data_IF_961042537804
#
_entry.id   IF_961042537804
#
_cell.length_a   1.000
_cell.length_b   1.000
_cell.length_c   1.000
_cell.angle_alpha   90.00
_cell.angle_beta   90.00
_cell.angle_gamma   90.00
#
_symmetry.space_group_name_H-M   'P 1'
#
loop_
_entity.id
_entity.type
_entity.pdbx_description
1 polymer ?
#
# COMPACT_ATOMS: atom_id res chain seq x y z
N UNK A 1 -35.72 1.11 27.51
CA UNK A 1 -35.21 1.48 28.68
C UNK A 1 -34.17 2.42 28.38
N UNK A 2 -34.01 3.83 29.16
CA UNK A 2 -33.03 4.75 28.81
C UNK A 2 -32.14 4.51 30.09
N UNK A 3 -30.83 4.95 29.74
CA UNK A 3 -29.70 4.44 30.35
C UNK A 3 -29.04 6.02 30.27
N UNK A 4 -28.79 6.65 31.20
CA UNK A 4 -28.40 7.73 31.61
C UNK A 4 -26.57 7.73 31.46
N UNK A 5 -26.01 8.59 30.51
CA UNK A 5 -24.27 8.72 30.63
C UNK A 5 -24.10 9.85 31.14
N UNK A 6 -23.45 10.18 32.28
CA UNK A 6 -23.24 10.33 33.54
C UNK A 6 -21.95 11.43 32.70
N UNK A 7 -21.73 12.28 32.52
CA UNK A 7 -20.30 13.34 32.26
C UNK A 7 -19.43 13.66 33.85
N UNK A 8 -18.83 13.32 34.25
CA UNK A 8 -17.43 13.40 34.66
C UNK A 8 -16.58 14.29 34.60
N UNK A 9 -16.28 15.23 35.55
CA UNK A 9 -15.36 16.81 34.87
C UNK A 9 -13.99 16.19 35.68
N UNK A 10 -12.95 16.76 34.41
CA UNK A 10 -12.25 16.51 35.02
C UNK A 10 -11.19 17.65 35.71
N UNK A 11 -10.15 17.64 36.22
CA UNK A 11 -9.81 18.71 37.63
C UNK A 11 -8.68 19.46 36.10
N UNK A 12 -8.42 20.77 36.75
CA UNK A 12 -7.63 21.74 35.93
C UNK A 12 -6.34 21.35 36.36
N UNK A 13 -4.81 21.37 35.13
CA UNK A 13 -3.69 21.10 34.88
C UNK A 13 -3.32 22.41 35.91
N UNK A 14 -1.76 22.45 36.49
CA UNK A 14 -1.21 23.16 36.85
C UNK A 14 -0.24 24.25 36.26
N UNK A 15 -0.50 25.18 35.75
CA UNK A 15 0.43 25.80 35.17
C UNK A 15 2.05 26.05 35.78
N UNK A 16 2.87 25.38 34.52
CA UNK A 16 4.34 25.64 35.06
C UNK A 16 5.01 26.76 34.41
N UNK A 17 6.18 27.44 35.85
CA UNK A 17 6.81 28.82 35.62
C UNK A 17 7.44 28.51 34.24
N UNK A 18 7.87 29.58 33.88
CA UNK A 18 9.21 29.45 33.12
C UNK A 18 10.10 30.45 33.75
N UNK A 19 11.48 29.66 33.89
CA UNK A 19 12.42 30.41 34.61
C UNK A 19 13.34 30.40 33.23
N UNK A 20 13.82 32.23 33.58
CA UNK A 20 14.78 32.89 32.90
C UNK A 20 15.96 32.95 33.32
N UNK A 21 17.11 32.50 32.40
CA UNK A 21 17.84 32.06 32.52
C UNK A 21 18.69 32.13 31.54
N UNK A 22 20.56 32.47 30.83
CA UNK A 22 21.43 32.05 30.03
C UNK A 22 20.83 32.73 28.33
N UNK A 23 21.46 33.95 28.60
CA UNK A 23 22.00 35.03 27.31
C UNK A 23 23.39 35.11 27.59
N UNK A 24 23.90 34.02 26.64
CA UNK A 24 25.42 34.27 25.94
C UNK A 24 25.37 33.74 24.54
N UNK A 25 26.15 34.66 23.68
CA UNK A 25 26.76 35.02 22.31
C UNK A 25 26.84 33.84 21.54
N UNK A 26 25.92 33.87 20.35
CA UNK A 26 25.86 33.33 18.79
C UNK A 26 26.23 34.41 18.11
N UNK A 27 27.00 34.42 17.70
CA UNK A 27 27.24 35.45 16.25
C UNK A 27 27.66 35.32 15.23
N UNK A 28 27.78 33.83 15.03
CA UNK A 28 28.32 33.05 14.00
C UNK A 28 27.70 31.64 13.56
N UNK A 29 26.35 31.37 13.53
CA UNK A 29 25.88 30.76 12.98
C UNK A 29 25.22 31.04 11.66
N UNK A 30 25.22 29.89 10.54
CA UNK A 30 24.83 30.01 9.21
C UNK A 30 23.55 30.03 9.43
N UNK A 31 22.95 30.49 8.22
CA UNK A 31 21.81 31.54 8.35
C UNK A 31 20.64 30.42 7.89
N UNK A 32 19.20 30.41 8.92
CA UNK A 32 18.80 29.28 8.46
C UNK A 32 18.25 29.27 7.37
N UNK A 33 18.38 28.26 6.81
CA UNK A 33 17.49 27.82 5.77
C UNK A 33 16.02 28.27 5.51
N UNK A 34 15.17 29.05 4.67
CA UNK A 34 13.61 29.61 5.38
C UNK A 34 12.97 28.17 5.32
N UNK A 35 12.29 28.16 6.49
CA UNK A 35 11.60 27.04 6.92
C UNK A 35 10.53 26.68 5.77
N UNK A 36 11.18 25.67 5.80
CA UNK A 36 10.21 24.51 4.54
C UNK A 36 8.58 25.04 5.01
N UNK A 37 7.41 24.96 3.97
CA UNK A 37 6.07 25.03 4.65
C UNK A 37 5.75 24.48 5.37
N UNK A 38 5.31 24.74 6.49
CA UNK A 38 4.79 23.53 7.54
C UNK A 38 3.37 22.79 7.24
N UNK A 39 3.55 21.12 7.49
CA UNK A 39 3.41 20.22 6.55
C UNK A 39 0.77 20.40 6.67
N UNK A 40 0.83 21.60 7.45
CA UNK A 40 -0.58 21.75 7.48
C UNK A 40 -1.36 22.22 6.30
N UNK A 41 -0.17 22.82 5.31
CA UNK A 41 -0.97 23.22 3.74
C UNK A 41 0.06 22.11 2.73
N UNK A 42 -0.05 20.98 2.81
CA UNK A 42 -0.02 19.66 1.68
C UNK A 42 -1.26 19.83 1.15
N UNK A 43 -1.02 20.10 -0.11
CA UNK A 43 -1.85 19.97 -1.24
C UNK A 43 -1.92 18.03 -1.67
N UNK A 44 -2.87 17.62 -1.22
CA UNK A 44 -3.39 16.55 -1.64
C UNK A 44 -3.35 15.86 -3.00
N UNK A 45 -2.66 14.67 -3.34
CA UNK A 45 -2.48 14.74 -4.48
C UNK A 45 -3.67 14.22 -5.69
N UNK A 46 -4.14 14.52 -6.42
CA UNK A 46 -5.29 14.51 -7.62
C UNK A 46 -4.63 13.46 -7.91
N UNK A 47 -5.40 12.38 -7.57
CA UNK A 47 -5.30 11.02 -8.72
C UNK A 47 -6.53 10.64 -8.73
N UNK A 48 -7.17 10.52 -10.31
CA UNK A 48 -8.39 9.95 -10.48
C UNK A 48 -8.62 8.59 -10.22
N UNK A 49 -9.57 7.87 -9.54
CA UNK A 49 -10.53 6.80 -9.05
C UNK A 49 -9.60 6.54 -7.80
N UNK A 50 -8.28 7.27 -6.62
CA UNK A 50 -7.99 7.35 -5.56
C UNK A 50 -8.97 8.05 -4.82
N UNK A 51 -9.30 8.01 -3.54
CA UNK A 51 -9.53 8.95 -2.48
C UNK A 51 -8.23 9.12 -1.50
N UNK A 52 -7.92 10.18 -1.39
CA UNK A 52 -6.99 10.33 -0.27
C UNK A 52 -7.62 11.09 0.99
N UNK A 53 -6.78 10.73 2.02
CA UNK A 53 -7.40 11.42 2.98
C UNK A 53 -6.17 12.05 4.07
N UNK A 54 -5.37 13.22 4.61
CA UNK A 54 -4.21 13.08 5.35
C UNK A 54 -5.08 13.73 6.68
N UNK A 55 -3.67 12.69 7.94
CA UNK A 55 -4.33 13.18 9.18
C UNK A 55 -3.10 13.36 9.94
N UNK A 56 -2.64 15.04 10.01
CA UNK A 56 -1.60 14.78 11.26
C UNK A 56 -1.29 14.01 12.33
N UNK A 57 -0.12 13.99 12.61
CA UNK A 57 0.40 12.99 13.59
C UNK A 57 0.97 14.39 14.87
N UNK A 58 1.47 13.52 16.02
CA UNK A 58 2.92 14.42 16.71
C UNK A 58 3.36 14.55 16.63
N UNK A 59 4.57 13.37 15.68
CA UNK A 59 5.79 13.40 14.99
C UNK A 59 5.43 13.22 13.87
N UNK A 60 5.91 14.51 13.06
CA UNK A 60 5.52 14.82 11.61
C UNK A 60 6.98 14.43 10.96
N UNK A 61 8.07 13.96 11.77
CA UNK A 61 8.89 12.83 10.82
C UNK A 61 7.94 11.62 10.17
N UNK A 62 7.48 10.82 10.53
CA UNK A 62 6.81 9.43 10.12
C UNK A 62 5.92 9.85 9.07
N UNK A 63 6.19 9.34 8.02
CA UNK A 63 4.61 9.08 7.52
C UNK A 63 4.08 7.27 7.45
N UNK A 64 3.00 7.05 7.37
CA UNK A 64 2.43 6.17 7.42
C UNK A 64 1.37 6.17 6.19
N UNK A 65 1.79 5.93 5.34
CA UNK A 65 0.60 5.57 3.97
C UNK A 65 -0.13 4.21 3.92
N UNK A 66 -1.51 4.59 4.06
CA UNK A 66 -2.47 3.52 5.05
C UNK A 66 -3.33 2.91 3.50
N UNK A 67 -2.88 2.02 2.69
CA UNK A 67 -3.58 1.21 1.69
C UNK A 67 -4.78 0.81 1.99
N UNK A 68 -5.84 1.04 1.82
CA UNK A 68 -7.53 0.44 2.13
C UNK A 68 -7.77 -0.22 0.89
N UNK A 69 -8.54 -1.95 1.63
CA UNK A 69 -9.01 -2.46 0.44
C UNK A 69 -10.44 -2.12 0.24
N UNK A 70 -10.68 -0.60 0.88
CA UNK A 70 -12.36 -0.33 0.95
C UNK A 70 -12.40 1.36 1.21
N UNK A 71 -13.39 1.69 0.18
CA UNK A 71 -13.51 3.24 0.60
C UNK A 71 -13.35 3.57 1.88
N UNK A 72 -13.89 2.71 3.59
CA UNK A 72 -13.98 2.43 4.64
C UNK A 72 -12.58 2.57 4.56
N UNK A 73 -11.44 3.67 4.77
CA UNK A 73 -10.24 3.41 5.26
C UNK A 73 -9.96 2.31 6.73
N UNK A 74 -8.90 1.44 6.52
CA UNK A 74 -8.25 0.37 7.96
C UNK A 74 -8.29 1.52 8.35
N UNK A 75 -8.12 1.03 9.69
CA UNK A 75 -7.64 1.83 10.69
C UNK A 75 -8.06 3.15 11.03
N UNK A 76 -9.08 3.96 10.44
CA UNK A 76 -9.22 5.10 10.18
C UNK A 76 -9.09 5.86 11.68
N UNK A 77 -9.70 5.20 12.76
CA UNK A 77 -9.68 5.78 14.05
C UNK A 77 -8.97 5.01 14.89
N UNK A 78 -7.21 4.60 14.27
CA UNK A 78 -6.39 4.31 15.22
C UNK A 78 -5.58 5.40 15.03
N UNK A 79 -5.19 5.99 16.32
CA UNK A 79 -4.15 6.87 16.07
C UNK A 79 -2.67 6.49 15.96
N UNK A 80 -1.97 7.32 14.74
CA UNK A 80 -0.70 6.85 14.66
C UNK A 80 0.51 7.43 15.04
N UNK A 81 1.15 7.22 15.44
CA UNK A 81 2.46 7.98 16.21
C UNK A 81 2.71 8.74 15.03
N UNK A 82 2.71 8.93 14.00
CA UNK A 82 3.03 10.51 13.14
C UNK A 82 1.66 10.29 12.34
N UNK A 83 2.25 11.56 10.78
CA UNK A 83 0.84 11.26 9.66
C UNK A 83 0.75 10.00 9.48
N UNK A 84 -0.30 10.37 9.05
CA UNK A 84 -1.52 9.17 8.32
C UNK A 84 -1.74 10.06 6.64
N UNK A 85 -1.56 9.32 5.89
CA UNK A 85 -2.35 9.32 4.00
C UNK A 85 -2.91 7.92 4.13
N UNK A 86 -3.96 8.35 4.36
CA UNK A 86 -4.89 6.89 4.25
C UNK A 86 -5.37 7.37 2.65
N UNK A 87 -5.02 5.70 1.74
CA UNK A 87 -5.21 5.77 0.53
C UNK A 87 -6.33 4.41 0.02
N UNK A 88 -7.33 5.31 -0.87
CA UNK A 88 -7.96 3.91 -1.33
C UNK A 88 -8.49 3.80 -2.73
N UNK A 89 -8.42 2.72 -3.16
CA UNK A 89 -8.67 2.25 -4.76
C UNK A 89 -10.21 2.11 -5.11
N UNK A 90 -11.04 3.28 -5.94
CA UNK A 90 -12.44 3.34 -6.10
C UNK A 90 -12.59 2.33 -6.60
N UNK A 91 -11.85 1.57 -7.82
CA UNK A 91 -12.09 0.63 -8.65
C UNK A 91 -12.02 -0.60 -7.94
N UNK A 92 -11.21 -1.11 -7.24
CA UNK A 92 -10.69 -2.21 -5.96
C UNK A 92 -10.15 -3.19 -7.05
N UNK A 93 -9.28 -2.39 -7.77
CA UNK A 93 -8.67 -3.14 -8.60
C UNK A 93 -6.95 -3.35 -8.36
N UNK A 94 -6.62 -3.04 -6.86
CA UNK A 94 -5.53 -3.61 -6.53
C UNK A 94 -4.71 -2.52 -6.51
N UNK A 95 -4.82 -1.01 -6.87
CA UNK A 95 -4.32 0.45 -7.07
C UNK A 95 -3.54 0.06 -8.52
N UNK A 96 -3.85 -1.49 -9.38
CA UNK A 96 -3.48 -1.65 -10.52
C UNK A 96 -3.91 -0.54 -11.49
N UNK A 97 -4.30 0.23 -11.65
CA UNK A 97 -4.98 0.74 -12.84
C UNK A 97 -4.39 2.45 -12.67
N UNK A 98 -3.84 2.99 -11.79
CA UNK A 98 -3.08 4.30 -11.13
C UNK A 98 -2.24 4.12 -10.70
N UNK A 99 -1.26 2.89 -10.41
CA UNK A 99 -0.24 2.45 -9.68
C UNK A 99 1.33 3.22 -10.02
N UNK A 100 1.69 3.28 -11.06
CA UNK A 100 2.39 4.48 -11.45
C UNK A 100 2.31 5.94 -11.73
N UNK A 101 1.15 6.62 -11.43
CA UNK A 101 0.33 8.25 -11.30
C UNK A 101 0.84 8.31 -9.82
N UNK A 102 -0.41 7.02 -9.04
CA UNK A 102 -0.31 7.12 -7.71
C UNK A 102 1.35 7.66 -7.17
N UNK A 103 1.87 6.49 -7.53
CA UNK A 103 3.37 6.65 -6.64
C UNK A 103 4.14 7.51 -7.05
N UNK A 104 4.32 8.42 -8.23
CA UNK A 104 4.90 9.88 -8.50
C UNK A 104 4.38 10.90 -7.35
N UNK A 105 3.31 10.94 -7.45
CA UNK A 105 2.38 11.92 -6.93
C UNK A 105 2.49 11.53 -4.93
N UNK A 106 2.64 9.93 -4.70
CA UNK A 106 3.08 10.21 -3.13
C UNK A 106 4.23 10.21 -2.86
N UNK A 107 5.44 10.09 -4.01
CA UNK A 107 6.63 10.75 -3.99
C UNK A 107 6.94 12.11 -3.26
N UNK A 108 5.90 12.62 -4.61
CA UNK A 108 6.01 14.33 -4.54
C UNK A 108 5.56 14.78 -2.73
N UNK A 109 4.49 14.02 -2.92
CA UNK A 109 3.91 14.40 -1.28
C UNK A 109 5.24 14.32 -0.12
N UNK A 110 5.45 13.11 -0.23
CA UNK A 110 6.85 12.91 0.65
C UNK A 110 7.53 13.48 0.69
N UNK A 111 8.47 14.15 -0.41
CA UNK A 111 9.46 15.24 -0.44
C UNK A 111 8.71 16.23 -0.09
N UNK A 112 7.67 17.03 0.04
CA UNK A 112 7.45 18.75 -0.14
C UNK A 112 6.92 18.11 1.42
N UNK A 113 6.40 16.98 2.22
CA UNK A 113 6.70 17.18 3.74
C UNK A 113 7.50 17.10 4.51
N UNK A 114 8.54 16.57 3.60
CA UNK A 114 9.73 16.63 4.73
C UNK A 114 10.10 15.39 5.30
N UNK A 115 9.31 14.33 4.80
CA UNK A 115 9.03 13.44 5.98
C UNK A 115 10.08 12.15 5.89
N UNK A 116 10.50 12.11 6.99
CA UNK A 116 12.45 11.13 7.14
C UNK A 116 12.11 9.80 6.94
N UNK A 117 11.23 9.03 7.08
CA UNK A 117 11.03 7.23 7.59
C UNK A 117 9.06 7.38 7.24
N UNK A 118 9.08 6.86 5.79
CA UNK A 118 7.86 6.69 5.06
C UNK A 118 7.71 4.93 5.19
N UNK A 119 6.49 4.62 5.60
CA UNK A 119 5.96 2.78 6.06
C UNK A 119 4.50 2.92 4.95
N UNK A 120 4.05 1.90 4.32
CA UNK A 120 3.22 1.94 3.65
C UNK A 120 2.45 0.58 4.52
N UNK A 121 1.35 0.60 4.78
CA UNK A 121 0.65 -0.10 5.80
C UNK A 121 -0.64 -0.67 4.61
N UNK A 122 -1.10 -1.83 4.50
CA UNK A 122 -2.07 -2.54 4.34
C UNK A 122 -2.56 -3.93 4.46
N UNK A 123 -4.23 -4.13 4.29
CA UNK A 123 -4.71 -5.74 4.60
C UNK A 123 -4.76 -6.32 3.20
N UNK A 124 -4.86 -6.90 3.03
CA UNK A 124 -5.54 -8.05 2.09
C UNK A 124 -5.08 -7.22 0.58
N UNK A 125 -5.48 -6.95 -0.23
CA UNK A 125 -5.83 -5.80 -1.60
C UNK A 125 -5.00 -4.81 -1.08
N UNK A 126 -5.24 -4.12 -0.12
CA UNK A 126 -4.51 -3.01 0.54
C UNK A 126 -3.51 -3.64 1.06
N UNK A 127 -2.83 -4.71 1.34
CA UNK A 127 -1.63 -5.45 1.57
C UNK A 127 -0.51 -5.26 0.15
N UNK A 128 -1.32 -5.90 -0.48
CA UNK A 128 -0.82 -5.60 -2.17
C UNK A 128 -0.36 -4.59 -2.60
N UNK A 129 -1.66 -3.46 -2.27
CA UNK A 129 -1.60 -1.93 -2.45
C UNK A 129 0.16 -1.58 -1.91
N UNK A 130 0.35 -1.44 -1.13
CA UNK A 130 1.53 -1.35 -0.09
C UNK A 130 2.20 -1.74 0.05
N UNK A 131 2.28 -3.09 -0.34
CA UNK A 131 4.15 -3.73 -1.47
C UNK A 131 4.27 -3.48 -2.51
N UNK A 132 3.23 -3.03 -3.83
CA UNK A 132 3.24 -2.34 -5.16
C UNK A 132 4.05 -0.97 -4.53
N UNK A 133 2.99 -0.27 -4.33
CA UNK A 133 3.86 1.14 -3.94
C UNK A 133 5.07 1.72 -3.13
N UNK A 134 5.76 1.19 -2.13
CA UNK A 134 6.54 0.57 -2.04
C UNK A 134 7.53 0.56 -2.67
N UNK A 135 7.38 -0.22 -3.72
CA UNK A 135 8.33 -0.86 -4.63
C UNK A 135 8.45 0.38 -5.56
N UNK A 136 7.27 0.97 -5.93
CA UNK A 136 6.79 1.59 -6.50
C UNK A 136 8.03 3.71 -6.71
N UNK A 137 7.59 3.47 -5.64
CA UNK A 137 8.36 4.74 -4.48
C UNK A 137 9.66 4.49 -4.75
N UNK A 138 10.19 3.36 -3.93
CA UNK A 138 11.76 3.08 -4.21
C UNK A 138 12.40 3.55 -5.08
N UNK A 139 11.51 2.99 -6.29
CA UNK A 139 12.57 2.77 -7.84
C UNK A 139 12.37 4.42 -7.98
N UNK A 140 11.07 5.41 -8.25
CA UNK A 140 11.45 6.59 -8.20
C UNK A 140 12.25 7.50 -7.49
N UNK A 141 13.12 6.70 -5.64
CA UNK A 141 13.60 7.64 -5.04
C UNK A 141 14.96 6.54 -4.64
N UNK A 142 15.55 6.21 -5.20
CA UNK A 142 16.95 5.72 -5.28
C UNK A 142 17.81 5.78 -3.15
N UNK A 143 17.47 6.54 -3.67
CA UNK A 143 18.45 7.19 -2.50
C UNK A 143 17.74 7.40 -1.21
N UNK A 144 16.58 7.00 -1.02
CA UNK A 144 15.43 6.74 0.19
C UNK A 144 14.95 5.14 0.25
N UNK A 145 14.91 5.46 1.97
CA UNK A 145 14.60 3.75 1.78
C UNK A 145 13.01 3.91 2.38
N UNK A 146 12.32 2.71 2.01
CA UNK A 146 10.89 2.66 2.02
C UNK A 146 10.47 1.66 2.65
N UNK A 147 9.90 1.39 3.14
CA UNK A 147 8.76 -0.11 4.32
C UNK A 147 7.96 -0.45 4.05
N UNK A 148 7.39 -1.41 3.98
CA UNK A 148 6.12 -1.82 3.63
C UNK A 148 5.30 -2.37 5.04
N UNK A 149 4.36 -2.62 5.71
CA UNK A 149 3.84 -3.48 7.09
C UNK A 149 2.49 -3.80 5.86
N UNK A 150 2.43 -5.23 5.56
CA UNK A 150 1.68 -5.97 5.30
C UNK A 150 0.93 -7.12 5.42
N UNK A 151 -0.52 -7.04 6.34
CA UNK A 151 -1.40 -7.84 7.09
C UNK A 151 -1.89 -9.19 5.72
N UNK A 152 -2.00 -10.20 5.75
CA UNK A 152 -2.68 -11.22 4.49
C UNK A 152 -2.41 -10.44 3.12
N UNK A 153 -1.25 -10.18 2.78
CA UNK A 153 -1.17 -9.94 1.34
C UNK A 153 -2.00 -10.77 0.12
N UNK A 154 -2.09 -10.36 -0.82
CA UNK A 154 -2.50 -10.98 -2.03
C UNK A 154 -1.43 -10.29 -3.12
N UNK A 155 -0.17 -11.64 -2.52
CA UNK A 155 1.13 -10.96 -3.55
C UNK A 155 0.92 -10.89 -5.14
N UNK A 156 0.61 -12.47 -5.39
CA UNK A 156 0.90 -12.23 -6.95
C UNK A 156 -0.86 -12.58 -7.82
N UNK A 157 -0.65 -11.57 -8.35
CA UNK A 157 -2.32 -11.47 -9.09
C UNK A 157 -2.06 -11.62 -10.75
N UNK A 158 -0.98 -11.90 -10.96
CA UNK A 158 -0.11 -12.11 -12.36
C UNK A 158 1.12 -12.67 -12.47
N UNK A 159 1.14 -13.95 -13.18
CA UNK A 159 0.34 -14.70 -13.86
C UNK A 159 -0.74 -15.17 -13.10
N UNK A 160 -1.71 -15.93 -13.93
CA UNK A 160 -2.51 -16.22 -12.95
C UNK A 160 -2.78 -17.00 -11.54
N UNK A 161 -3.13 -16.87 -10.44
CA UNK A 161 -3.01 -17.67 -9.26
C UNK A 161 -3.87 -18.26 -8.82
N UNK A 162 -4.14 -19.22 -8.63
CA UNK A 162 -4.87 -20.40 -8.32
C UNK A 162 -5.50 -20.31 -7.18
N UNK A 163 -5.15 -20.07 -5.81
CA UNK A 163 -4.89 -19.89 -4.48
C UNK A 163 -5.90 -18.81 -4.73
N UNK A 164 -6.10 -17.59 -4.77
CA UNK A 164 -7.10 -16.97 -4.84
C UNK A 164 -8.40 -17.08 -5.57
N UNK A 165 -9.29 -17.34 -4.10
CA UNK A 165 -10.41 -17.63 -4.63
C UNK A 165 -11.23 -16.24 -4.28
N UNK A 166 -10.73 -15.22 -4.19
CA UNK A 166 -11.59 -14.05 -3.99
C UNK A 166 -12.49 -13.32 -4.69
N UNK A 167 -13.68 -12.76 -4.48
CA UNK A 167 -14.80 -12.23 -5.31
C UNK A 167 -13.95 -11.39 -6.08
N UNK A 168 -12.97 -10.37 -5.72
CA UNK A 168 -12.26 -9.38 -6.16
C UNK A 168 -11.30 -9.78 -7.30
N UNK A 169 -10.86 -10.94 -6.56
CA UNK A 169 -9.58 -11.18 -7.94
C UNK A 169 -10.08 -11.42 -9.23
N UNK A 170 -11.34 -12.36 -8.91
CA UNK A 170 -12.02 -12.76 -9.94
C UNK A 170 -12.75 -11.94 -11.02
N UNK A 171 -13.15 -10.76 -10.40
CA UNK A 171 -13.47 -9.65 -11.32
C UNK A 171 -12.58 -8.75 -11.81
N UNK A 172 -11.19 -8.09 -11.09
CA UNK A 172 -10.20 -7.95 -11.75
C UNK A 172 -9.42 -8.64 -13.09
N UNK A 173 -9.21 -10.13 -12.98
CA UNK A 173 -9.39 -11.56 -14.25
C UNK A 173 -10.33 -10.93 -15.13
N UNK A 174 -11.68 -10.90 -14.81
CA UNK A 174 -12.15 -10.57 -15.79
C UNK A 174 -12.36 -8.98 -16.60
N UNK A 175 -12.12 -8.04 -15.70
CA UNK A 175 -11.92 -6.90 -16.49
C UNK A 175 -10.82 -6.75 -17.39
N UNK A 176 -9.99 -7.56 -16.49
CA UNK A 176 -8.53 -7.48 -17.84
C UNK A 176 -8.68 -8.45 -18.78
N UNK A 177 -9.76 -9.22 -19.41
CA UNK A 177 -9.85 -9.92 -20.29
C UNK A 177 -10.48 -8.49 -21.68
N UNK A 178 -11.24 -7.85 -20.79
CA UNK A 178 -11.89 -6.91 -21.68
C UNK A 178 -10.86 -5.56 -22.24
N UNK A 179 -10.43 -5.39 -21.29
CA UNK A 179 -9.26 -3.90 -21.14
C UNK A 179 -8.00 -3.92 -21.26
N UNK A 180 -7.54 -3.69 -22.71
CA UNK A 180 -6.49 -3.82 -22.50
C UNK A 180 -5.48 -3.29 -21.36
N UNK A 181 -5.51 -1.56 -21.04
CA UNK A 181 -4.98 -0.77 -20.37
C UNK A 181 -4.87 -1.96 -18.95
N UNK A 182 -5.86 -1.92 -18.47
CA UNK A 182 -5.86 -3.16 -17.20
C UNK A 182 -5.54 -4.35 -17.28
N UNK A 183 -5.22 -4.93 -18.50
CA UNK A 183 -4.27 -6.24 -18.73
C UNK A 183 -2.74 -5.87 -18.84
N UNK A 184 -2.01 -4.63 -19.38
CA UNK A 184 -0.80 -4.28 -19.28
C UNK A 184 -0.38 -4.19 -17.98
N UNK A 185 -1.46 -3.16 -17.21
CA UNK A 185 -1.15 -2.94 -15.56
C UNK A 185 -0.84 -4.36 -14.50
N UNK A 186 -1.83 -5.05 -15.09
CA UNK A 186 -1.83 -6.89 -14.37
C UNK A 186 -0.30 -7.20 -14.60
N UNK A 187 -0.09 -7.49 -15.84
CA UNK A 187 1.67 -7.86 -16.40
C UNK A 187 2.14 -7.25 -16.02
N UNK A 188 2.53 -6.06 -15.77
CA UNK A 188 3.36 -5.00 -15.56
C UNK A 188 3.34 -5.02 -13.75
N UNK A 189 2.67 -5.08 -13.15
CA UNK A 189 2.71 -4.68 -11.73
C UNK A 189 2.02 -6.03 -10.85
N UNK A 190 1.23 -6.80 -11.46
CA UNK A 190 0.60 -7.78 -10.86
C UNK A 190 1.07 -8.70 -9.60
N UNK A 191 2.69 -8.42 -10.19
CA UNK A 191 3.33 -9.39 -9.25
C UNK A 191 4.59 -8.58 -8.10
N UNK A 192 4.31 -8.69 -6.95
CA UNK A 192 4.93 -8.06 -5.70
C UNK A 192 5.65 -9.25 -5.28
N UNK A 193 5.83 -10.27 -5.58
CA UNK A 193 6.78 -11.02 -4.85
C UNK A 193 7.82 -11.15 -4.35
N UNK A 194 8.81 -9.90 -5.10
CA UNK A 194 10.01 -9.70 -5.04
C UNK A 194 10.37 -8.33 -4.59
N UNK A 195 9.36 -7.88 -3.84
CA UNK A 195 9.43 -6.52 -3.27
C UNK A 195 10.05 -6.34 -2.43
N UNK A 196 11.21 -7.11 -1.78
CA UNK A 196 12.08 -7.14 -0.86
C UNK A 196 13.23 -7.20 -1.56
N UNK A 197 13.38 -7.96 -2.83
CA UNK A 197 14.39 -7.49 -3.77
C UNK A 197 15.24 -6.25 -4.03
N UNK A 198 14.69 -4.69 -3.50
CA UNK A 198 15.10 -3.66 -3.70
C UNK A 198 15.79 -3.93 -2.81
N UNK A 199 17.29 -2.77 -2.87
CA UNK A 199 17.93 -2.68 -1.78
C UNK A 199 17.75 -1.46 -0.87
N UNK A 200 16.89 -1.00 -1.29
CA UNK A 200 16.02 0.71 -0.22
C UNK A 200 14.91 0.13 -0.05
N UNK A 201 14.47 -1.34 0.02
CA UNK A 201 13.17 -1.31 0.89
C UNK A 201 13.27 -1.96 1.55
N UNK A 202 12.62 -2.08 3.15
CA UNK A 202 11.96 -3.47 3.87
C UNK A 202 10.69 -3.49 3.58
N UNK A 203 10.28 -5.02 3.91
CA UNK A 203 8.87 -5.79 3.84
C UNK A 203 8.68 -6.18 5.03
N UNK A 204 7.63 -6.31 6.07
CA UNK A 204 7.29 -6.77 6.61
C UNK A 204 6.01 -7.44 6.57
N UNK A 205 5.48 -8.69 6.29
CA UNK A 205 4.51 -9.51 6.12
C UNK A 205 3.75 -10.50 7.02
N UNK A 206 2.90 -9.87 7.78
CA UNK A 206 2.05 -11.11 8.92
C UNK A 206 1.15 -11.78 7.97
N UNK A 207 0.79 -13.13 8.47
CA UNK A 207 0.01 -13.72 7.80
C UNK A 207 -0.40 -15.00 8.54
N UNK A 208 -1.55 -15.73 8.29
CA UNK A 208 -2.02 -16.44 9.26
C UNK A 208 -2.12 -17.94 8.28
N UNK A 209 -1.01 -18.52 9.48
CA UNK A 209 -0.87 -19.69 9.22
C UNK A 209 -1.59 -21.25 8.98
N UNK A 210 -2.77 -21.29 9.22
CA UNK A 210 -3.81 -21.81 9.20
C UNK A 210 -4.54 -21.77 8.13
N UNK A 211 -4.53 -20.64 7.16
CA UNK A 211 -5.14 -20.15 6.62
C UNK A 211 -4.40 -20.51 4.98
N UNK A 212 -4.73 -21.39 4.36
CA UNK A 212 -3.89 -21.97 3.31
C UNK A 212 -3.59 -20.75 2.08
N UNK A 213 -4.35 -19.76 1.77
CA UNK A 213 -4.31 -19.14 0.88
C UNK A 213 -3.08 -17.86 1.19
N UNK A 214 -3.17 -17.61 2.81
CA UNK A 214 -2.25 -16.73 3.24
C UNK A 214 -0.86 -17.31 3.28
N UNK A 215 -0.96 -18.66 3.81
CA UNK A 215 0.61 -19.48 3.56
C UNK A 215 0.71 -19.28 2.19
N UNK A 216 0.49 -19.68 1.32
CA UNK A 216 0.86 -19.70 0.41
C UNK A 216 1.16 -18.42 -0.74
N UNK A 217 0.86 -17.52 -0.07
CA UNK A 217 0.93 -16.03 -0.94
C UNK A 217 2.49 -15.48 -0.30
N UNK A 218 2.04 -16.18 1.25
CA UNK A 218 4.15 -15.65 2.26
C UNK A 218 4.36 -16.68 1.67
N UNK A 219 4.93 -17.85 1.31
CA UNK A 219 5.48 -18.55 0.93
C UNK A 219 5.74 -17.76 -0.54
N UNK A 220 5.11 -17.52 -1.57
CA UNK A 220 5.29 -16.87 -2.92
C UNK A 220 6.60 -15.48 -2.81
N UNK A 221 6.50 -14.74 -1.06
CA UNK A 221 7.16 -14.04 -1.07
C UNK A 221 8.51 -14.43 -0.97
N UNK A 222 9.62 -13.46 -1.57
CA UNK A 222 11.05 -13.38 -1.11
C UNK A 222 12.16 -12.41 -1.22
N UNK A 223 13.26 -12.41 -0.91
CA UNK A 223 14.06 -11.17 -0.88
C UNK A 223 14.69 -10.79 0.13
N UNK A 224 15.80 -10.22 0.16
CA UNK A 224 16.83 -10.15 1.22
C UNK A 224 16.10 -9.23 2.34
N UNK A 225 15.30 -8.50 2.33
CA UNK A 225 14.80 -7.32 3.08
C UNK A 225 13.54 -7.59 3.74
N UNK A 226 12.98 -8.95 3.87
CA UNK A 226 11.84 -9.60 3.76
C UNK A 226 11.77 -9.44 5.63
N UNK A 227 10.59 -9.49 6.25
CA UNK A 227 10.20 -9.99 7.42
C UNK A 227 9.29 -10.75 7.05
N UNK A 228 9.20 -12.13 7.79
CA UNK A 228 7.86 -12.82 7.85
C UNK A 228 7.19 -12.71 9.40
N UNK A 229 5.99 -12.91 9.39
CA UNK A 229 5.41 -12.59 10.81
C UNK A 229 4.19 -13.79 10.79
N UNK A 230 4.37 -14.83 11.17
CA UNK A 230 3.14 -16.01 11.40
C UNK A 230 2.19 -15.91 12.60
N UNK A 231 1.05 -15.49 12.24
CA UNK A 231 0.42 -15.94 12.92
C UNK A 231 -0.72 -17.33 13.00
N UNK A 232 -0.59 -17.66 14.48
CA UNK A 232 -1.71 -19.17 14.62
C UNK A 232 -3.40 -18.75 14.61
N UNK A 233 -3.68 -18.72 13.70
CA UNK A 233 -5.14 -18.52 13.25
C UNK A 233 -5.48 -18.70 11.68
N UNK A 234 -6.83 -18.55 11.45
CA UNK A 234 -7.75 -19.47 10.30
C UNK A 234 -8.01 -17.93 9.71
N UNK A 235 -7.84 -16.82 9.99
CA UNK A 235 -8.69 -15.54 9.55
C UNK A 235 -7.69 -15.38 8.30
N UNK A 236 -8.03 -14.57 7.14
CA UNK A 236 -7.73 -14.03 6.08
C UNK A 236 -7.50 -12.77 6.59
N UNK A 237 -7.97 -12.26 7.61
CA UNK A 237 -8.05 -10.59 8.24
C UNK A 237 -6.57 -10.92 9.28
N UNK A 238 -5.90 -10.89 9.65
CA UNK A 238 -4.85 -11.22 10.36
C UNK A 238 -4.41 -9.92 10.85
N UNK A 239 -5.05 -8.53 10.63
CA UNK A 239 -4.71 -7.57 10.87
C UNK A 239 -6.02 -7.13 12.19
N UNK A 240 -6.90 -8.38 12.71
CA UNK A 240 -7.79 -8.29 13.66
C UNK A 240 -7.35 -8.67 14.40
N UNK A 241 -6.27 -9.96 14.72
CA UNK A 241 -5.28 -9.87 15.98
C UNK A 241 -4.73 -9.12 16.37
N UNK A 242 -4.53 -8.06 16.16
CA UNK A 242 -3.76 -6.78 16.49
C UNK A 242 -4.57 -5.46 16.83
N UNK A 243 -5.53 -5.11 16.40
CA UNK A 243 -6.89 -4.58 16.12
C UNK A 243 -7.58 -4.48 17.31
N UNK A 244 -7.57 -5.91 17.69
CA UNK A 244 -8.96 -6.23 18.78
C UNK A 244 -8.10 -7.02 19.79
N UNK A 245 -6.61 -6.87 20.00
CA UNK A 245 -5.70 -7.38 21.48
C UNK A 245 -5.89 -6.32 22.57
N UNK A 246 -5.94 -7.31 23.53
CA UNK A 246 -5.91 -6.89 24.64
C UNK A 246 -7.49 -5.55 25.15
N UNK A 247 -7.90 -5.98 24.30
CA UNK A 247 -9.65 -5.51 24.38
C UNK A 247 -10.79 -6.38 24.99
N UNK A 248 -11.93 -6.62 25.92
CA UNK A 248 -12.64 -7.28 26.71
C UNK A 248 -13.32 -8.07 25.61
N UNK A 249 -12.90 -9.46 26.04
CA UNK A 249 -13.82 -10.42 25.47
C UNK A 249 -15.37 -10.04 24.46
N UNK A 250 -16.08 -9.25 25.85
CA UNK A 250 -17.05 -9.04 25.29
C UNK A 250 -17.50 -8.08 24.02
N UNK A 251 -16.44 -6.64 24.00
CA UNK A 251 -16.36 -6.01 22.75
C UNK A 251 -16.00 -6.86 21.47
N UNK A 252 -14.98 -8.06 21.68
CA UNK A 252 -14.06 -8.79 20.19
C UNK A 252 -14.92 -9.40 20.22
N UNK A 253 -15.88 -10.46 20.91
CA UNK A 253 -17.48 -10.89 20.57
C UNK A 253 -18.38 -10.40 20.14
N UNK A 254 -18.75 -8.68 20.46
CA UNK A 254 -19.58 -7.92 19.98
C UNK A 254 -19.00 -7.74 18.19
N UNK A 255 -17.53 -7.81 17.92
CA UNK A 255 -16.84 -7.00 16.68
C UNK A 255 -17.03 -8.76 15.94
N UNK A 256 -16.62 -9.70 15.94
CA UNK A 256 -16.90 -10.98 15.71
C UNK A 256 -18.59 -11.02 15.01
N UNK A 257 -19.34 -11.27 15.62
CA UNK A 257 -20.91 -10.96 15.60
C UNK A 257 -20.75 -9.84 14.46
N UNK A 258 -20.45 -8.60 14.48
CA UNK A 258 -21.31 -8.00 13.28
C UNK A 258 -20.32 -8.64 12.13
N UNK A 259 -19.39 -9.03 12.40
CA UNK A 259 -18.60 -9.56 11.14
C UNK A 259 -18.82 -10.53 10.19
N UNK A 260 -19.97 -11.68 11.16
CA UNK A 260 -20.46 -12.99 10.54
C UNK A 260 -21.85 -12.28 10.14
N UNK A 261 -23.03 -11.10 11.31
CA UNK A 261 -24.17 -10.86 10.54
C UNK A 261 -24.10 -9.79 9.11
N UNK A 262 -23.31 -8.90 9.12
CA UNK A 262 -23.42 -8.27 7.95
C UNK A 262 -23.34 -8.92 6.50
N UNK A 263 -22.90 -10.36 7.08
CA UNK A 263 -22.47 -10.89 5.46
C UNK A 263 -24.15 -11.43 4.86
N UNK A 264 -25.18 -11.72 6.05
CA UNK A 264 -26.36 -11.77 5.57
C UNK A 264 -27.58 -10.86 5.59
N UNK A 265 -27.15 -9.59 5.40
CA UNK A 265 -28.45 -8.57 5.75
C UNK A 265 -27.95 -7.51 4.20
N UNK A 266 -27.34 -7.72 3.16
CA UNK A 266 -27.08 -6.85 1.87
C UNK A 266 -26.14 -7.43 1.27
N UNK A 267 -26.73 -7.62 -0.47
CA UNK A 267 -26.03 -7.64 -1.89
C UNK A 267 -25.72 -6.58 -2.13
N UNK A 268 -25.11 -5.60 -0.95
CA UNK A 268 -24.17 -4.79 -1.24
C UNK A 268 -23.07 -4.53 -0.64
N UNK A 269 -21.96 -5.44 -2.03
CA UNK A 269 -20.71 -4.99 -1.64
C UNK A 269 -19.68 -4.20 -0.54
N UNK A 270 -19.88 -4.96 0.47
CA UNK A 270 -19.67 -4.12 1.99
C UNK A 270 -18.55 -5.75 2.19
N UNK A 271 -17.04 -5.69 1.56
CA UNK A 271 -15.95 -6.68 1.81
C UNK A 271 -16.14 -8.18 1.57
N UNK A 272 -16.68 -8.91 0.32
CA UNK A 272 -16.92 -9.93 -0.30
C UNK A 272 -15.65 -10.53 -0.21
N UNK A 273 -14.58 -10.12 0.13
CA UNK A 273 -13.79 -10.98 0.35
C UNK A 273 -13.42 -11.67 2.01
N UNK A 274 -13.78 -10.66 2.66
CA UNK A 274 -13.64 -11.18 4.19
C UNK A 274 -14.38 -11.87 4.19
N UNK A 275 -15.72 -11.73 4.49
CA UNK A 275 -17.07 -13.14 3.97
C UNK A 275 -16.15 -14.37 3.68
N UNK A 276 -15.38 -14.42 1.81
CA UNK A 276 -14.84 -15.44 2.11
C UNK A 276 -13.93 -16.02 2.63
N UNK A 277 -13.49 -15.51 3.33
CA UNK A 277 -12.01 -16.07 4.34
C UNK A 277 -12.35 -15.91 5.49
N UNK A 278 -13.45 -15.94 6.06
CA UNK A 278 -13.18 -16.07 7.61
C UNK A 278 -13.30 -17.42 7.91
N UNK A 279 -13.29 -17.49 9.45
CA UNK A 279 -12.97 -19.11 10.22
C UNK A 279 -14.63 -19.51 10.03
N UNK A 280 -14.85 -20.63 9.80
CA UNK A 280 -16.28 -21.03 10.04
C UNK A 280 -16.85 -21.07 11.24
N UNK A 281 -16.18 -21.65 12.53
CA UNK A 281 -16.69 -20.80 13.94
C UNK A 281 -16.49 -19.96 14.40
N UNK A 282 -16.90 -18.61 14.65
CA UNK A 282 -17.02 -17.59 14.92
C UNK A 282 -16.47 -17.32 16.55
N UNK A 283 -16.87 -18.66 17.60
CA UNK A 283 -16.20 -19.09 18.72
C UNK A 283 -14.56 -19.26 18.58
N UNK A 284 -14.41 -20.43 17.72
CA UNK A 284 -12.65 -20.54 17.58
C UNK A 284 -12.17 -19.33 17.06
N UNK A 285 -12.73 -18.13 16.28
CA UNK A 285 -11.92 -17.03 15.94
C UNK A 285 -11.40 -16.43 17.01
N UNK A 286 -12.77 -16.46 18.16
CA UNK A 286 -12.61 -15.58 19.21
C UNK A 286 -11.21 -16.05 20.09
N UNK A 287 -11.62 -17.53 20.44
CA UNK A 287 -10.30 -17.78 21.40
C UNK A 287 -8.90 -17.57 20.34
N UNK A 288 -9.00 -17.58 19.25
CA UNK A 288 -7.70 -17.06 18.34
C UNK A 288 -7.04 -15.96 18.69
N UNK A 289 -7.90 -14.78 18.47
CA UNK A 289 -7.51 -13.19 19.09
C UNK A 289 -7.91 -13.11 20.30
N UNK A 290 -7.97 -14.25 21.45
CA UNK A 290 -8.13 -13.62 22.77
C UNK A 290 -6.61 -14.22 23.34
N UNK A 291 -6.16 -15.40 22.79
CA UNK A 291 -4.61 -15.91 22.99
C UNK A 291 -3.90 -14.95 22.15
N UNK A 292 -3.57 -14.31 21.42
CA UNK A 292 -3.11 -13.28 20.67
C UNK A 292 -1.99 -12.16 21.55
N UNK A 293 -2.51 -12.14 22.52
CA UNK A 293 -1.43 -11.00 23.60
C UNK A 293 -0.52 -11.96 24.08
N UNK A 294 -0.65 -13.24 24.13
CA UNK A 294 0.58 -14.07 24.86
C UNK A 294 1.65 -14.42 24.20
N UNK A 295 1.75 -13.81 22.68
CA UNK A 295 2.58 -14.12 21.51
C UNK A 295 2.94 -13.19 20.59
N UNK A 296 1.99 -12.04 20.32
CA UNK A 296 2.14 -11.41 19.60
C UNK A 296 2.41 -9.69 19.61
N UNK A 297 2.85 -9.15 19.32
CA UNK A 297 3.14 -7.40 19.47
C UNK A 297 2.37 -7.05 19.76
N UNK A 298 2.04 -6.02 20.38
CA UNK A 298 1.27 -5.16 19.62
C UNK A 298 1.21 -4.02 19.05
N UNK A 299 -0.11 -3.60 17.93
CA UNK A 299 -0.20 -3.21 16.80
C UNK A 299 1.09 -1.84 16.43
N UNK A 300 1.21 -1.39 17.67
CA UNK A 300 1.94 0.08 17.78
C UNK A 300 3.24 -0.70 17.95
N UNK A 301 3.52 -1.32 18.82
CA UNK A 301 5.45 -2.25 18.59
C UNK A 301 5.55 -2.68 17.29
N UNK A 302 4.67 -3.37 16.81
CA UNK A 302 4.78 -3.89 15.51
C UNK A 302 5.24 -2.54 14.32
N UNK A 303 4.00 -1.30 14.26
CA UNK A 303 4.60 -0.74 13.41
C UNK A 303 5.88 0.35 13.74
N UNK A 304 6.17 0.46 15.27
CA UNK A 304 7.31 1.08 15.45
C UNK A 304 8.51 0.42 14.75
N UNK A 305 8.34 -1.14 15.34
CA UNK A 305 9.45 -2.16 14.41
C UNK A 305 9.78 -2.01 13.14
N UNK A 306 8.69 -1.64 12.61
CA UNK A 306 8.23 -2.19 10.86
C UNK A 306 8.67 -0.51 10.25
N UNK A 307 9.08 0.38 11.16
CA UNK A 307 9.05 2.12 11.11
C UNK A 307 10.62 2.12 11.40
N UNK A 308 11.24 1.57 12.12
CA UNK A 308 12.86 1.33 12.57
C UNK A 308 13.51 0.72 11.80
N UNK A 309 12.52 -0.93 10.90
CA UNK A 309 13.32 -1.72 10.18
C UNK A 309 14.43 -0.62 8.70
N UNK A 310 16.09 -1.26 8.42
CA UNK A 310 16.46 -0.61 7.88
C UNK A 310 16.61 -1.92 6.96
N UNK A 311 17.21 -1.58 5.91
CA UNK A 311 17.54 -2.45 5.00
C UNK A 311 18.59 -2.96 4.99
N UNK A 312 18.87 -4.56 4.62
CA UNK A 312 20.10 -4.99 4.71
C UNK A 312 21.80 -4.20 3.56
N UNK A 313 22.50 -3.87 4.42
CA UNK A 313 23.80 -3.35 3.77
C UNK A 313 23.79 -4.34 2.12
N UNK A 314 24.05 -4.07 1.09
CA UNK A 314 24.74 -4.62 -0.14
C UNK A 314 26.32 -5.07 0.04
N UNK A 315 26.21 -6.37 -0.25
CA UNK A 315 27.57 -7.06 -0.02
C UNK A 315 28.37 -6.05 -1.16
N UNK A 316 29.74 -6.45 -1.28
CA UNK A 316 30.78 -5.72 -1.87
C UNK A 316 30.67 -6.27 -3.45
N UNK A 317 30.26 -7.36 -3.67
CA UNK A 317 29.85 -8.40 -4.95
C UNK A 317 28.64 -8.07 -5.14
N UNK A 318 27.60 -7.46 -3.99
CA UNK A 318 25.91 -6.91 -4.89
C UNK A 318 25.93 -5.46 -5.10
N UNK A 319 26.99 -4.37 -4.49
CA UNK A 319 27.37 -2.96 -4.86
C UNK A 319 27.99 -3.30 -6.48
N UNK A 320 28.94 -4.17 -6.68
CA UNK A 320 29.27 -3.96 -7.88
C UNK A 320 28.79 -4.58 -9.07
N UNK A 321 27.45 -5.60 -8.69
CA UNK A 321 26.98 -6.30 -9.68
C UNK A 321 25.52 -5.19 -9.62
N UNK A 322 24.98 -4.50 -8.89
CA UNK A 322 24.20 -3.31 -8.78
C UNK A 322 24.48 -1.78 -9.87
N UNK A 323 26.17 -1.65 -9.56
CA UNK A 323 26.55 -0.90 -10.31
C UNK A 323 26.99 -1.33 -12.13
N UNK A 324 27.37 -2.49 -11.98
CA UNK A 324 27.48 -2.90 -14.17
C UNK A 324 25.83 -2.80 -14.25
N UNK A 325 24.83 -3.18 -13.42
CA UNK A 325 22.96 -2.96 -14.06
C UNK A 325 23.14 -1.46 -14.43
N UNK A 326 22.84 -0.82 -13.42
CA UNK A 326 23.01 0.78 -13.41
C UNK A 326 23.59 1.29 -14.82
N UNK A 327 24.94 0.76 -15.34
CA UNK A 327 25.86 1.10 -16.46
C UNK A 327 25.38 0.73 -17.75
N UNK A 328 25.22 -0.67 -17.67
CA UNK A 328 23.86 -1.25 -19.27
C UNK A 328 22.82 -0.48 -18.96
N UNK A 329 22.14 -0.21 -18.44
CA UNK A 329 21.23 -0.06 -18.38
C UNK A 329 21.17 1.60 -19.05
N UNK A 330 22.17 3.07 -18.47
CA UNK A 330 22.47 3.87 -18.99
C UNK A 330 23.46 3.14 -20.85
N UNK A 331 24.19 2.79 -21.15
CA UNK A 331 24.05 2.19 -22.25
C UNK A 331 23.10 1.96 -22.79
N UNK A 332 22.39 0.80 -22.84
CA UNK A 332 21.11 0.38 -23.73
C UNK A 332 20.19 1.61 -23.70
N UNK A 333 19.86 2.65 -23.05
CA UNK A 333 18.84 3.61 -22.94
C UNK A 333 19.62 4.46 -24.28
N UNK A 334 20.94 5.03 -23.94
CA UNK A 334 21.80 5.72 -24.84
C UNK A 334 21.43 5.27 -26.70
N UNK A 335 21.39 3.92 -26.83
CA UNK A 335 21.56 2.97 -28.19
C UNK A 335 19.91 3.24 -28.70
N UNK A 336 19.17 3.29 -27.37
CA UNK A 336 17.28 3.18 -28.07
C UNK A 336 16.98 4.98 -28.70
N UNK A 337 18.18 5.59 -28.17
CA UNK A 337 17.91 7.35 -28.98
C UNK A 337 18.13 7.65 -29.95
N UNK A 338 19.33 6.91 -30.15
CA UNK A 338 20.50 7.24 -31.47
C UNK A 338 19.18 6.68 -32.61
N UNK A 339 18.33 5.30 -32.20
CA UNK A 339 17.47 4.84 -33.76
C UNK A 339 16.38 5.23 -33.83
N UNK A 340 16.10 6.12 -32.97
CA UNK A 340 14.59 7.38 -32.91
C UNK A 340 15.06 8.52 -34.20
N UNK A 341 16.17 9.03 -34.01
CA UNK A 341 16.52 10.23 -34.56
C UNK A 341 16.77 9.97 -35.79
N UNK A 342 17.25 8.86 -36.53
CA UNK A 342 17.32 8.56 -37.62
C UNK A 342 16.38 8.10 -38.85
N UNK A 343 15.10 8.26 -38.16
CA UNK A 343 13.92 7.76 -38.12
C UNK A 343 12.78 8.85 -38.82
N UNK A 344 13.20 9.95 -38.66
CA UNK A 344 11.98 11.67 -38.13
C UNK A 344 13.05 12.43 -39.70
N UNK A 345 13.92 11.64 -40.29
CA UNK A 345 14.57 12.34 -41.76
C UNK A 345 14.49 12.16 -42.89
N UNK A 346 13.40 11.13 -42.98
CA UNK A 346 12.64 10.39 -44.10
C UNK A 346 11.57 11.15 -44.76
N UNK A 347 11.80 12.43 -45.20
CA UNK A 347 11.08 12.77 -46.56
C UNK A 347 10.54 11.87 -47.37
N UNK A 348 9.01 11.68 -47.60
CA UNK A 348 8.50 11.05 -48.83
C UNK A 348 8.35 12.32 -49.69
N UNK A 349 9.27 12.77 -51.08
CA UNK A 349 8.83 13.72 -51.50
C UNK A 349 7.54 13.07 -52.11
N UNK A 350 6.41 13.66 -52.66
CA UNK A 350 5.57 13.70 -53.72
C UNK A 350 4.71 11.99 -54.63
N UNK A 351 3.72 12.02 -53.54
CA UNK A 351 2.64 10.68 -54.50
C UNK A 351 1.08 11.01 -54.45
N UNK A 352 0.28 11.85 -55.25
CA UNK A 352 -1.01 12.43 -55.63
C UNK A 352 -1.57 10.86 -55.64
N UNK A 353 -2.71 10.22 -54.59
CA UNK A 353 -3.14 9.27 -55.15
C UNK A 353 -4.05 9.42 -56.21
N UNK A 354 -4.58 8.71 -57.33
CA UNK A 354 -5.43 9.00 -58.06
C UNK A 354 -6.84 8.47 -57.91
N UNK A 355 -7.79 9.82 -58.13
CA UNK A 355 -9.01 9.39 -57.63
C UNK A 355 -9.71 7.84 -58.52
N UNK A 356 -10.14 6.54 -58.14
CA UNK A 356 -10.18 5.63 -58.64
C UNK A 356 -12.01 5.57 -58.30
N UNK A 357 -13.08 5.94 -59.14
CA UNK A 357 -14.65 5.57 -59.01
C UNK A 357 -15.00 4.14 -59.17
N UNK A 358 -15.68 3.73 -58.63
CA UNK A 358 -16.86 2.42 -59.01
C UNK A 358 -16.74 1.08 -57.89
N UNK A 359 -17.57 0.53 -57.49
CA UNK A 359 -18.94 0.47 -58.18
C UNK A 359 -19.69 -0.71 -57.14
N UNK A 360 -20.94 -0.44 -56.89
CA UNK A 360 -22.07 -2.05 -56.84
C UNK A 360 -21.89 -2.51 -55.66
N UNK A 361 -22.95 -2.15 -54.94
CA UNK A 361 -23.65 -2.52 -54.09
C UNK A 361 -23.93 -4.26 -54.21
N UNK A 362 -24.24 -5.24 -53.48
CA UNK A 362 -24.98 -6.39 -53.67
C UNK A 362 -25.32 -6.79 -52.09
N UNK A 363 -26.18 -7.18 -51.95
CA UNK A 363 -26.53 -7.57 -50.56
C UNK A 363 -26.64 -9.05 -50.08
N UNK A 364 -26.26 -9.95 -49.29
CA UNK A 364 -25.58 -11.15 -49.14
C UNK A 364 -26.98 -11.47 -47.97
N UNK A 365 -27.98 -12.67 -48.27
CA UNK A 365 -28.93 -13.29 -47.90
C UNK A 365 -28.61 -13.83 -46.26
N UNK A 366 -29.32 -13.81 -45.06
CA UNK A 366 -29.25 -14.36 -43.67
C UNK A 366 -29.79 -16.03 -44.21
N UNK A 367 -29.00 -17.28 -43.69
CA UNK A 367 -29.37 -17.76 -43.12
C UNK A 367 -29.50 -18.04 -41.82
#
# INVERSE_FOLDING_TARGET
MQDDCVVRDRPPVPAARASTEARRSLSDAPRPTPASPGPGDLELPAVPDVVLEHRPGEDRRDLIVVCSPSRRFILYRYAFPGDALFVSDLKGFYYLAVARKLARELVRFIDRGGYERVLFLGTSKGGFGALLLTRLCARLRPDRTFRALAFSPQVRLHPLNADLYFPSYRRLRRVARTRFAMRAALRLHGDVSRVADASNVHATVVYATDNPTDLAEANRLGGRNLRKVPIAGTSHGSILYFTLQGRPESYVRGRIARIYARAKRRGQDHDQDLFASRPKDPEQFLREIMLAPSYLPTLEGLLQEALAAAPRPLSAGERMAASVRRLAQIAGGACRGFSRERQVRGHPAGGRPARAKNSSTGPIPKS
#
